data_IF_265618012099
#
_entry.id   IF_265618012099
#
_cell.length_a   1.000
_cell.length_b   1.000
_cell.length_c   1.000
_cell.angle_alpha   90.00
_cell.angle_beta   90.00
_cell.angle_gamma   90.00
#
_symmetry.space_group_name_H-M   'P 1'
#
loop_
_entity.id
_entity.type
_entity.pdbx_description
1 polymer ?
#
# COMPACT_ATOMS: atom_id res chain seq x y z
N UNK A 1 -9.65 13.40 0.36
CA UNK A 1 -10.73 13.25 0.79
C UNK A 1 -10.87 11.19 0.85
N UNK A 2 -10.25 10.38 0.37
CA UNK A 2 -10.04 9.58 0.96
C UNK A 2 -9.12 8.79 2.32
N UNK A 3 -7.97 9.67 1.98
CA UNK A 3 -6.96 9.56 3.28
C UNK A 3 -7.24 10.84 4.11
N UNK A 4 -8.51 11.66 4.38
CA UNK A 4 -8.28 12.64 5.64
C UNK A 4 -9.69 11.72 6.52
N UNK A 5 -9.57 12.31 7.49
CA UNK A 5 -10.12 12.15 8.95
C UNK A 5 -11.29 13.07 8.87
N UNK A 6 -11.37 14.31 8.81
CA UNK A 6 -12.62 15.78 8.37
C UNK A 6 -12.46 16.15 7.10
N UNK A 7 -13.70 15.39 6.40
CA UNK A 7 -14.10 15.87 5.14
C UNK A 7 -15.43 17.12 5.14
N UNK A 8 -15.01 17.93 4.95
CA UNK A 8 -15.94 19.33 4.32
C UNK A 8 -16.38 19.14 2.59
N UNK A 9 -18.16 18.76 2.72
CA UNK A 9 -18.35 18.73 1.78
C UNK A 9 -18.82 19.98 1.56
N UNK A 10 -18.53 20.45 0.48
CA UNK A 10 -19.33 22.27 0.22
C UNK A 10 -19.93 22.12 -0.54
N UNK A 11 -21.17 22.50 -0.68
CA UNK A 11 -22.22 22.43 -1.45
C UNK A 11 -23.16 23.56 -1.74
N UNK A 12 -23.34 23.66 -3.55
CA UNK A 12 -23.83 25.24 -3.50
C UNK A 12 -25.53 25.50 -3.35
N UNK A 13 -25.66 26.50 -2.57
CA UNK A 13 -27.38 26.65 -2.29
C UNK A 13 -28.79 25.54 -1.37
N UNK A 14 -28.34 24.20 -2.12
CA UNK A 14 -29.13 23.67 -1.42
C UNK A 14 -28.28 21.76 -1.56
N UNK A 15 -28.34 20.67 -1.25
CA UNK A 15 -28.29 19.52 -1.79
C UNK A 15 -29.17 18.99 -2.67
N UNK A 16 -28.54 18.89 -3.56
CA UNK A 16 -29.36 18.63 -4.57
C UNK A 16 -29.23 16.74 -4.96
N UNK A 17 -30.03 16.11 -5.91
CA UNK A 17 -30.04 14.49 -5.69
C UNK A 17 -28.35 14.53 -6.69
N UNK A 18 -27.94 15.26 -7.65
CA UNK A 18 -26.47 14.85 -7.79
C UNK A 18 -25.04 14.65 -6.88
N UNK A 19 -26.01 15.89 -5.98
CA UNK A 19 -24.48 16.26 -5.21
C UNK A 19 -24.55 14.72 -3.85
N UNK A 20 -25.90 14.33 -3.74
CA UNK A 20 -25.81 13.05 -3.18
C UNK A 20 -25.72 11.33 -3.67
N UNK A 21 -25.72 11.55 -5.24
CA UNK A 21 -25.29 10.55 -6.17
C UNK A 21 -23.61 10.95 -6.05
N UNK A 22 -23.14 12.12 -6.50
CA UNK A 22 -21.81 11.69 -6.43
C UNK A 22 -21.04 11.87 -4.85
N UNK A 23 -21.99 12.14 -3.85
CA UNK A 23 -21.35 11.42 -2.21
C UNK A 23 -21.45 10.02 -1.76
N UNK A 24 -22.24 9.45 -2.76
CA UNK A 24 -22.77 8.42 -2.77
C UNK A 24 -21.61 7.28 -3.78
N UNK A 25 -21.16 7.27 -4.89
CA UNK A 25 -19.85 7.13 -5.39
C UNK A 25 -18.56 7.49 -4.62
N UNK A 26 -18.90 8.26 -3.87
CA UNK A 26 -17.48 8.82 -3.18
C UNK A 26 -17.42 8.11 -1.82
N UNK A 27 -18.11 7.91 -0.88
CA UNK A 27 -18.52 6.87 0.09
C UNK A 27 -18.31 5.64 -0.07
N UNK A 28 -18.31 5.24 -1.39
CA UNK A 28 -18.45 3.75 -1.82
C UNK A 28 -16.92 3.54 -2.05
N UNK A 29 -15.97 4.55 -3.25
CA UNK A 29 -14.61 4.56 -3.06
C UNK A 29 -13.80 4.75 -1.89
N UNK A 30 -14.19 5.75 -1.14
CA UNK A 30 -13.42 5.60 0.29
C UNK A 30 -13.32 4.64 0.91
N UNK A 31 -14.57 3.46 1.18
CA UNK A 31 -14.94 2.48 1.50
C UNK A 31 -13.79 1.36 0.96
N UNK A 32 -13.46 1.23 -0.37
CA UNK A 32 -12.93 0.72 -0.89
C UNK A 32 -11.53 0.78 -0.62
N UNK A 33 -11.05 2.01 -0.84
CA UNK A 33 -9.33 2.78 -0.30
C UNK A 33 -9.21 2.44 1.02
N UNK A 34 -10.59 2.38 2.28
CA UNK A 34 -10.54 2.03 3.48
C UNK A 34 -9.83 0.54 3.24
N UNK A 35 -10.54 -0.36 3.01
CA UNK A 35 -10.42 -1.62 2.99
C UNK A 35 -8.62 -2.18 2.21
N UNK A 36 -8.59 -1.11 1.18
CA UNK A 36 -6.97 -1.95 0.82
C UNK A 36 -5.83 -1.26 1.88
N UNK A 37 -6.56 -0.21 2.69
CA UNK A 37 -5.20 0.42 3.14
C UNK A 37 -4.97 0.42 4.79
N UNK A 38 -5.87 -0.41 5.48
CA UNK A 38 -6.39 -1.01 6.37
C UNK A 38 -6.75 0.81 7.40
N UNK A 39 -7.60 1.65 6.47
CA UNK A 39 -7.85 2.60 7.21
C UNK A 39 -9.47 2.69 7.16
N UNK A 40 -10.17 3.58 8.69
CA UNK A 40 -11.17 3.80 8.38
C UNK A 40 -11.65 4.94 7.35
N UNK A 41 -12.66 4.68 6.33
CA UNK A 41 -13.13 5.37 5.43
C UNK A 41 -14.22 6.44 6.55
N UNK A 42 -14.17 7.61 5.65
CA UNK A 42 -14.99 9.16 6.04
C UNK A 42 -15.30 8.92 7.70
N UNK A 43 -14.57 9.74 8.40
CA UNK A 43 -14.82 9.53 10.13
C UNK A 43 -15.77 10.43 10.44
N UNK A 44 -15.61 11.93 9.97
CA UNK A 44 -16.45 13.44 10.23
C UNK A 44 -16.79 13.64 8.81
N UNK A 45 -17.80 13.73 8.42
CA UNK A 45 -18.53 14.47 7.29
C UNK A 45 -18.79 15.75 7.78
N UNK A 46 -18.51 16.72 6.85
CA UNK A 46 -19.40 18.31 7.35
C UNK A 46 -19.60 18.92 6.38
N UNK A 47 -21.00 18.47 6.15
CA UNK A 47 -21.72 19.43 5.18
C UNK A 47 -22.30 20.60 4.94
N UNK A 48 -21.22 21.68 4.01
CA UNK A 48 -21.40 22.89 4.51
C UNK A 48 -22.30 23.53 3.07
N UNK A 49 -23.20 23.87 3.21
CA UNK A 49 -24.50 24.42 2.30
C UNK A 49 -24.19 25.90 2.25
N UNK A 50 -23.61 26.51 1.64
CA UNK A 50 -23.27 27.58 0.77
C UNK A 50 -24.61 28.47 0.53
N UNK A 51 -24.26 29.91 0.41
CA UNK A 51 -25.59 30.84 -0.20
C UNK A 51 -27.26 30.31 0.28
N UNK A 52 -27.38 29.87 1.58
CA UNK A 52 -28.43 29.81 2.03
C UNK A 52 -29.28 30.66 1.46
N UNK A 53 -30.54 30.70 1.19
CA UNK A 53 -31.42 31.38 0.96
C UNK A 53 -32.97 31.40 1.65
N UNK A 54 -32.72 30.77 2.31
CA UNK A 54 -34.29 29.99 3.19
C UNK A 54 -34.05 29.74 4.58
N UNK A 55 -33.77 30.34 5.26
CA UNK A 55 -33.46 31.05 6.33
C UNK A 55 -34.90 30.90 7.60
N UNK A 56 -36.33 30.78 6.84
CA UNK A 56 -37.17 30.92 7.07
C UNK A 56 -37.62 29.40 7.33
N UNK A 57 -36.90 28.73 6.84
CA UNK A 57 -37.28 27.28 6.90
C UNK A 57 -36.41 26.53 7.98
N UNK A 58 -35.19 26.71 7.24
CA UNK A 58 -33.90 26.42 8.24
C UNK A 58 -33.29 27.37 8.74
N UNK A 59 -33.12 28.06 9.66
CA UNK A 59 -32.11 29.15 10.33
C UNK A 59 -30.48 28.29 10.23
N UNK A 60 -29.66 29.76 9.68
CA UNK A 60 -28.56 29.91 9.56
C UNK A 60 -27.57 29.08 10.53
N UNK A 61 -26.43 28.09 10.38
CA UNK A 61 -25.59 28.05 11.42
C UNK A 61 -25.69 26.17 11.49
N UNK A 62 -24.88 26.00 12.60
CA UNK A 62 -25.30 24.52 12.91
C UNK A 62 -26.40 24.14 13.14
N UNK A 63 -27.13 24.54 13.46
CA UNK A 63 -28.29 24.14 14.11
C UNK A 63 -29.56 23.95 13.26
N UNK A 64 -29.14 25.03 12.52
CA UNK A 64 -30.82 24.67 10.98
C UNK A 64 -30.18 23.84 9.96
N UNK A 65 -28.62 23.87 10.25
CA UNK A 65 -27.71 22.98 9.48
C UNK A 65 -28.34 21.39 9.88
N UNK A 66 -28.62 20.85 10.88
CA UNK A 66 -28.57 19.92 11.45
C UNK A 66 -29.77 19.71 11.53
N UNK A 67 -30.92 20.21 11.44
CA UNK A 67 -32.31 20.45 11.09
C UNK A 67 -32.63 19.68 9.84
N UNK A 68 -31.91 20.65 8.69
CA UNK A 68 -31.67 20.72 7.80
C UNK A 68 -31.27 19.03 6.95
N UNK A 69 -30.44 18.97 7.68
CA UNK A 69 -29.76 17.36 7.42
C UNK A 69 -30.12 16.37 7.77
N UNK A 70 -31.01 16.22 8.55
CA UNK A 70 -32.15 15.48 8.97
C UNK A 70 -33.38 15.11 8.47
N UNK A 71 -34.23 16.37 7.90
CA UNK A 71 -34.96 16.34 6.88
C UNK A 71 -34.15 15.71 5.31
N UNK A 72 -33.21 15.61 5.08
CA UNK A 72 -32.33 15.56 3.66
C UNK A 72 -32.28 14.10 4.26
N UNK A 73 -31.94 13.36 5.01
CA UNK A 73 -31.45 11.75 5.50
C UNK A 73 -32.61 11.01 5.41
N UNK A 74 -34.40 11.69 6.09
CA UNK A 74 -35.75 11.22 5.90
C UNK A 74 -35.89 11.20 4.57
N UNK A 75 -35.48 12.19 3.69
CA UNK A 75 -35.99 11.87 2.45
C UNK A 75 -35.29 10.96 1.43
N UNK A 76 -34.37 10.63 1.77
CA UNK A 76 -33.29 9.43 0.88
C UNK A 76 -33.30 7.74 2.06
N UNK A 77 -34.22 7.98 2.87
CA UNK A 77 -33.59 6.67 3.83
C UNK A 77 -34.66 5.77 3.25
N UNK A 78 -35.68 5.67 2.47
CA UNK A 78 -36.00 4.58 1.59
C UNK A 78 -35.65 3.91 0.46
N UNK A 79 -34.77 5.20 0.20
CA UNK A 79 -34.06 4.97 -1.34
C UNK A 79 -33.09 3.69 -1.12
N UNK A 80 -33.41 2.72 -1.87
CA UNK A 80 -31.65 1.63 -2.06
C UNK A 80 -30.43 2.26 -2.70
N UNK A 81 -31.05 3.01 -3.16
CA UNK A 81 -29.29 4.00 -3.99
C UNK A 81 -28.52 4.58 -2.90
N UNK A 82 -29.29 5.55 -2.11
CA UNK A 82 -28.32 6.10 -1.09
C UNK A 82 -28.12 5.10 0.63
N UNK A 83 -28.21 3.68 0.44
CA UNK A 83 -27.90 3.31 1.26
C UNK A 83 -26.70 3.18 2.26
N UNK A 84 -24.87 3.72 1.34
CA UNK A 84 -23.86 3.69 1.63
C UNK A 84 -23.84 5.04 2.47
N UNK A 85 -24.16 5.89 1.88
CA UNK A 85 -24.36 7.50 2.39
C UNK A 85 -25.30 7.71 4.10
N UNK A 86 -26.47 7.27 3.87
CA UNK A 86 -26.75 6.73 5.27
C UNK A 86 -26.48 6.32 6.14
N UNK A 87 -25.19 5.56 5.86
CA UNK A 87 -24.62 4.82 7.51
C UNK A 87 -23.33 6.14 7.80
N UNK A 88 -22.77 6.65 6.94
CA UNK A 88 -21.76 7.90 6.88
C UNK A 88 -22.99 9.43 7.59
N UNK A 89 -23.83 9.33 6.91
CA UNK A 89 -24.43 10.58 7.43
C UNK A 89 -25.41 10.49 8.72
N UNK A 90 -25.56 9.46 9.16
CA UNK A 90 -26.36 8.80 10.59
C UNK A 90 -25.07 8.87 11.97
N UNK A 91 -23.77 8.37 11.52
CA UNK A 91 -22.80 7.92 12.52
C UNK A 91 -21.76 9.33 12.90
N UNK A 92 -21.40 10.27 12.11
CA UNK A 92 -21.07 11.35 12.40
C UNK A 92 -20.68 12.35 11.22
N UNK A 93 -21.77 12.83 11.09
CA UNK A 93 -22.19 14.24 10.56
C UNK A 93 -23.01 15.20 10.74
N UNK A 94 -21.98 16.57 10.57
CA UNK A 94 -22.54 17.87 10.63
C UNK A 94 -23.13 18.40 9.44
N UNK A 95 -23.75 19.48 9.41
CA UNK A 95 -23.99 20.19 8.73
C UNK A 95 -24.41 21.98 9.07
N UNK A 96 -23.91 22.79 8.26
CA UNK A 96 -23.99 23.70 8.22
C UNK A 96 -24.57 24.96 7.34
N UNK A 97 -25.77 25.97 7.36
CA UNK A 97 -26.24 26.04 6.64
C UNK A 97 -25.56 27.80 6.89
N UNK A 98 -24.56 28.34 5.41
CA UNK A 98 -23.88 29.75 5.40
C UNK A 98 -25.09 30.70 4.44
N UNK A 99 -24.72 31.78 4.62
CA UNK A 99 -25.20 33.27 4.12
C UNK A 99 -25.06 33.03 2.62
N UNK A 100 -25.07 33.69 1.63
CA UNK A 100 -24.47 34.33 0.85
C UNK A 100 -23.97 35.44 0.93
N UNK A 101 -22.39 35.20 0.93
CA UNK A 101 -21.52 36.63 1.16
C UNK A 101 -21.99 37.62 0.78
N UNK A 102 -22.52 38.42 0.16
CA UNK A 102 -22.43 39.54 -0.71
C UNK A 102 -22.34 39.52 -2.11
N UNK A 103 -22.77 40.67 -2.77
CA UNK A 103 -22.38 40.76 -4.14
C UNK A 103 -20.96 40.84 -4.51
N UNK A 104 -20.49 42.11 -3.83
CA UNK A 104 -19.43 42.11 -3.50
C UNK A 104 -18.06 41.19 -3.88
N UNK A 105 -18.12 40.23 -3.07
CA UNK A 105 -17.35 38.92 -2.60
C UNK A 105 -17.78 37.92 -4.05
N UNK A 106 -18.88 37.76 -4.44
CA UNK A 106 -19.23 36.98 -5.31
C UNK A 106 -18.69 37.80 -6.72
N UNK A 107 -18.52 38.83 -7.13
CA UNK A 107 -17.77 39.49 -8.15
C UNK A 107 -16.46 39.64 -7.76
N UNK A 108 -15.52 38.67 -7.25
CA UNK A 108 -14.00 38.27 -6.73
C UNK A 108 -13.35 39.36 -5.92
N UNK A 109 -14.27 40.14 -5.26
CA UNK A 109 -13.72 41.30 -4.39
C UNK A 109 -13.89 40.41 -2.67
N UNK A 110 -12.20 40.01 -2.36
CA UNK A 110 -12.14 38.68 -1.39
C UNK A 110 -11.59 40.01 0.26
N UNK A 111 -12.00 40.69 0.16
CA UNK A 111 -11.74 41.70 1.25
C UNK A 111 -13.00 41.66 2.19
N UNK A 112 -12.67 41.76 3.86
CA UNK A 112 -13.57 41.35 4.70
C UNK A 112 -14.77 42.35 5.12
N UNK A 113 -14.05 43.73 4.87
CA UNK A 113 -14.79 44.63 4.65
C UNK A 113 -16.08 44.33 3.39
N UNK A 114 -15.81 43.79 2.42
CA UNK A 114 -16.99 43.52 1.43
C UNK A 114 -18.00 42.61 1.51
N UNK A 115 -17.87 41.54 2.30
CA UNK A 115 -18.50 40.56 3.09
C UNK A 115 -20.10 41.07 3.71
N UNK A 116 -20.53 40.68 4.05
CA UNK A 116 -22.16 41.14 4.40
C UNK A 116 -22.00 40.53 5.47
N UNK A 117 -22.46 41.67 7.17
CA UNK A 117 -22.61 41.21 8.30
C UNK A 117 -22.64 39.62 8.81
N UNK A 118 -24.12 39.19 8.49
CA UNK A 118 -24.29 38.13 8.90
C UNK A 118 -23.44 37.29 8.24
N UNK A 119 -22.84 37.16 6.93
CA UNK A 119 -22.19 36.07 6.41
C UNK A 119 -20.75 36.40 7.24
N UNK A 120 -20.09 37.60 7.89
CA UNK A 120 -19.35 37.40 8.82
C UNK A 120 -18.98 36.71 10.24
N UNK A 121 -20.72 36.75 10.62
CA UNK A 121 -20.59 36.24 11.93
C UNK A 121 -20.80 34.82 12.02
N UNK A 122 -22.09 34.39 10.85
CA UNK A 122 -21.57 32.53 10.23
C UNK A 122 -20.56 32.44 10.18
N UNK A 123 -19.66 32.79 9.39
CA UNK A 123 -18.00 32.28 9.55
C UNK A 123 -17.03 32.44 10.47
N UNK A 124 -17.27 33.37 11.15
CA UNK A 124 -16.50 33.01 12.59
C UNK A 124 -17.20 31.70 13.02
N UNK A 125 -18.87 31.70 13.66
CA UNK A 125 -19.18 30.81 14.22
C UNK A 125 -18.94 29.46 13.63
N UNK A 126 -18.99 28.96 12.35
CA UNK A 126 -18.31 27.91 11.34
C UNK A 126 -17.41 27.55 11.98
N UNK A 127 -16.21 28.38 11.82
CA UNK A 127 -14.62 28.36 11.84
C UNK A 127 -14.42 27.82 13.56
N UNK A 128 -15.07 28.67 14.67
CA UNK A 128 -14.71 27.96 15.59
C UNK A 128 -15.07 26.63 16.07
N UNK A 129 -16.48 26.49 15.97
CA UNK A 129 -17.31 25.28 15.78
C UNK A 129 -16.70 23.96 15.39
N UNK A 130 -16.03 23.97 13.66
CA UNK A 130 -15.59 23.45 13.35
C UNK A 130 -13.69 23.19 13.62
N UNK A 131 -13.04 23.80 13.99
CA UNK A 131 -12.24 23.29 15.04
C UNK A 131 -12.21 22.43 15.94
N UNK A 132 -13.37 22.95 16.83
CA UNK A 132 -13.69 22.05 18.21
C UNK A 132 -14.11 20.42 17.29
N UNK A 133 -14.72 20.46 16.52
CA UNK A 133 -15.17 18.88 16.02
C UNK A 133 -13.81 18.65 15.64
N UNK A 134 -12.76 19.15 14.57
CA UNK A 134 -11.90 18.62 13.71
C UNK A 134 -10.93 18.16 14.57
N UNK A 135 -10.77 18.56 16.23
CA UNK A 135 -10.07 17.86 17.58
C UNK A 135 -10.30 16.33 17.61
N UNK A 136 -11.52 16.26 17.51
CA UNK A 136 -12.28 14.75 17.73
C UNK A 136 -12.09 13.65 16.47
N UNK A 137 -11.61 14.34 15.90
CA UNK A 137 -11.55 13.53 14.01
C UNK A 137 -10.03 13.34 13.92
N UNK A 138 -9.39 12.66 14.30
CA UNK A 138 -8.56 12.14 14.58
C UNK A 138 -8.22 10.50 13.17
N UNK A 139 -7.62 10.43 12.24
CA UNK A 139 -7.32 9.35 11.66
C UNK A 139 -7.36 8.43 12.59
N UNK A 140 -8.11 7.01 11.54
CA UNK A 140 -8.03 5.96 12.38
C UNK A 140 -7.65 4.70 11.48
N UNK A 141 -6.94 3.74 11.72
CA UNK A 141 -6.94 2.39 11.31
C UNK A 141 -8.39 1.79 11.27
N UNK A 142 -8.38 0.41 10.80
CA UNK A 142 -9.55 -0.67 10.79
C UNK A 142 -9.85 -1.14 12.15
N UNK A 143 -8.38 -1.10 12.88
CA UNK A 143 -8.45 -1.45 14.68
C UNK A 143 -9.27 -0.63 15.80
N UNK A 144 -9.55 0.94 14.83
CA UNK A 144 -10.02 2.13 15.55
C UNK A 144 -8.62 2.66 16.22
N UNK A 145 -7.06 2.77 16.06
CA UNK A 145 -6.25 2.89 16.82
C UNK A 145 -5.93 4.32 15.83
N UNK A 146 -5.16 5.39 16.01
CA UNK A 146 -4.89 6.85 15.79
C UNK A 146 -3.75 6.39 15.45
N UNK A 147 -3.64 7.27 13.81
CA UNK A 147 -2.39 6.81 13.34
C UNK A 147 -1.74 8.09 13.14
N UNK A 148 -0.40 7.68 12.95
CA UNK A 148 1.00 8.96 13.49
C UNK A 148 1.05 9.39 12.23
N UNK A 149 1.55 10.63 12.01
CA UNK A 149 1.85 11.47 11.23
C UNK A 149 2.59 10.70 9.86
N UNK A 150 3.99 9.85 10.41
CA UNK A 150 4.92 9.11 9.62
C UNK A 150 3.73 7.96 9.05
N UNK A 151 3.03 7.34 9.87
CA UNK A 151 1.90 6.40 9.45
C UNK A 151 1.39 6.60 8.36
N UNK A 152 0.56 7.69 8.25
CA UNK A 152 -0.27 8.33 7.33
C UNK A 152 0.59 8.78 5.86
N UNK A 153 2.13 9.59 6.18
CA UNK A 153 2.07 9.62 5.03
C UNK A 153 3.23 8.31 3.86
N UNK A 154 3.06 6.96 5.04
CA UNK A 154 3.49 6.23 4.27
C UNK A 154 2.25 5.31 4.07
N UNK A 155 1.37 5.41 3.49
CA UNK A 155 -0.37 5.24 3.27
C UNK A 155 0.03 6.12 2.18
N UNK A 156 -0.04 7.41 2.17
CA UNK A 156 -0.22 8.19 0.97
C UNK A 156 1.34 8.01 0.13
N UNK A 157 2.19 7.81 0.35
CA UNK A 157 3.54 7.56 -0.52
C UNK A 157 3.51 6.09 -1.07
N UNK A 158 2.64 5.40 -0.61
CA UNK A 158 2.13 3.87 -1.19
C UNK A 158 0.76 4.18 -2.27
N UNK A 159 -0.13 4.76 -1.81
CA UNK A 159 -1.11 5.17 -2.58
C UNK A 159 -0.97 6.17 -3.59
N UNK A 160 0.45 7.16 -3.59
CA UNK A 160 0.91 7.83 -4.98
C UNK A 160 1.71 6.67 -5.94
N UNK A 161 2.31 5.96 -5.31
CA UNK A 161 3.04 4.99 -5.94
C UNK A 161 2.36 3.86 -6.90
N UNK A 162 1.06 3.66 -6.41
CA UNK A 162 0.09 3.01 -7.20
C UNK A 162 -0.56 3.66 -8.07
N UNK A 163 -0.83 4.91 -7.98
CA UNK A 163 -1.48 5.65 -9.00
C UNK A 163 -0.42 6.03 -10.26
N UNK A 164 0.84 6.19 -9.98
CA UNK A 164 1.89 6.80 -10.44
C UNK A 164 2.09 5.47 -11.69
N UNK A 165 2.34 4.03 -11.18
CA UNK A 165 2.80 3.05 -11.88
C UNK A 165 1.27 3.20 -12.68
N UNK A 166 0.64 3.64 -13.30
CA UNK A 166 -0.17 4.09 -14.52
C UNK A 166 -0.62 2.42 -15.41
N UNK A 167 -0.84 1.50 -14.71
CA UNK A 167 -1.52 0.20 -15.72
C UNK A 167 -2.76 0.18 -15.64
N UNK A 168 -3.36 0.89 -14.67
CA UNK A 168 -4.91 1.00 -14.61
C UNK A 168 -5.53 2.03 -14.52
N UNK A 169 -6.55 1.47 -16.10
CA UNK A 169 -7.33 3.03 -16.77
C UNK A 169 -8.18 3.54 -15.53
N UNK A 170 -8.01 4.80 -15.09
CA UNK A 170 -8.70 5.44 -13.86
C UNK A 170 -10.01 6.36 -14.63
N UNK A 171 -10.10 5.70 -15.68
CA UNK A 171 -11.38 6.65 -16.32
C UNK A 171 -12.57 6.83 -15.26
N UNK A 172 -12.59 5.76 -14.54
CA UNK A 172 -13.76 6.26 -13.33
C UNK A 172 -13.18 5.62 -11.95
N UNK A 173 -13.83 6.13 -11.02
CA UNK A 173 -13.44 6.42 -9.50
C UNK A 173 -14.12 4.49 -8.67
N UNK A 174 -14.82 3.46 -9.67
CA UNK A 174 -14.86 2.37 -9.13
C UNK A 174 -13.61 1.88 -9.76
N UNK A 175 -13.33 1.80 -11.08
CA UNK A 175 -11.92 1.12 -11.68
C UNK A 175 -10.75 1.80 -10.75
N UNK A 176 -10.65 3.06 -9.93
CA UNK A 176 -9.45 3.33 -9.11
C UNK A 176 -9.47 2.39 -7.73
N UNK A 177 -10.94 2.03 -7.25
CA UNK A 177 -11.23 0.55 -6.10
C UNK A 177 -10.40 -0.27 -6.64
N UNK A 178 -10.75 -0.74 -7.97
CA UNK A 178 -10.23 -1.84 -8.30
C UNK A 178 -9.23 -2.09 -8.20
N UNK A 179 -8.09 -1.14 -8.78
CA UNK A 179 -7.39 -0.83 -9.41
C UNK A 179 -6.30 -1.20 -7.87
N UNK A 180 -6.53 -0.41 -6.84
CA UNK A 180 -5.86 -0.29 -5.60
C UNK A 180 -6.05 -2.21 -4.82
N UNK A 181 -6.95 -2.58 -4.94
CA UNK A 181 -7.44 -3.75 -3.93
C UNK A 181 -7.01 -5.05 -5.39
N UNK A 182 -6.63 -5.05 -6.46
CA UNK A 182 -5.95 -5.53 -7.05
C UNK A 182 -4.62 -5.70 -6.97
N UNK A 183 -3.52 -4.53 -6.68
CA UNK A 183 -2.80 -4.15 -6.49
C UNK A 183 -2.26 -4.63 -4.49
N UNK A 184 -2.96 -4.25 -3.72
CA UNK A 184 -2.98 -4.86 -2.65
C UNK A 184 -2.96 -6.29 -3.05
N UNK A 185 -3.50 -7.05 -3.45
CA UNK A 185 -4.20 -8.27 -3.44
C UNK A 185 -2.48 -8.50 -3.75
N UNK A 186 -1.91 -8.46 -4.90
CA UNK A 186 -0.76 -9.08 -5.48
C UNK A 186 0.48 -9.03 -4.43
N UNK A 187 0.61 -7.47 -3.73
CA UNK A 187 1.44 -7.62 -2.46
C UNK A 187 1.23 -8.63 -1.63
N UNK A 188 -0.08 -8.61 -1.21
CA UNK A 188 0.28 -9.90 -0.05
C UNK A 188 0.44 -10.87 -0.73
N UNK A 189 0.15 -11.45 -2.38
CA UNK A 189 1.11 -13.06 -2.39
C UNK A 189 2.32 -13.09 -2.57
N UNK A 190 2.77 -11.77 -2.90
CA UNK A 190 4.62 -11.71 -2.89
C UNK A 190 5.20 -11.73 -1.60
N UNK A 191 3.85 -10.67 -0.55
CA UNK A 191 4.61 -11.15 0.50
C UNK A 191 4.44 -12.46 1.17
N UNK A 192 3.75 -13.51 0.93
CA UNK A 192 3.03 -14.77 1.59
C UNK A 192 4.90 -15.65 0.72
N UNK A 193 5.16 -15.02 -0.55
CA UNK A 193 5.83 -15.97 -1.05
C UNK A 193 7.33 -15.44 -0.26
N UNK A 194 7.36 -14.60 -0.01
CA UNK A 194 8.82 -14.10 0.35
C UNK A 194 9.18 -14.89 1.85
N UNK A 195 7.78 -14.77 2.98
CA UNK A 195 7.75 -15.58 3.80
C UNK A 195 8.14 -16.63 3.69
N UNK A 196 7.56 -17.25 2.55
CA UNK A 196 7.54 -18.91 2.66
C UNK A 196 9.77 -19.43 2.09
N UNK A 197 9.82 -18.39 1.15
CA UNK A 197 11.08 -18.32 0.76
C UNK A 197 12.44 -18.12 2.21
N UNK A 198 11.97 -17.39 3.03
CA UNK A 198 12.62 -17.02 4.48
C UNK A 198 12.67 -18.56 4.82
N UNK A 199 11.03 -19.21 5.11
CA UNK A 199 11.26 -20.58 5.86
C UNK A 199 12.22 -21.25 5.40
N UNK A 200 12.40 -21.46 3.99
CA UNK A 200 12.61 -22.44 3.76
C UNK A 200 14.18 -22.30 3.73
N UNK A 201 15.06 -20.58 3.72
CA UNK A 201 16.34 -20.26 3.83
C UNK A 201 16.81 -20.69 5.11
N UNK A 202 15.73 -20.25 6.21
CA UNK A 202 16.20 -20.45 7.82
C UNK A 202 15.96 -21.78 8.41
N UNK A 203 15.17 -23.39 7.43
CA UNK A 203 14.95 -24.82 7.61
C UNK A 203 16.73 -24.43 7.42
N UNK A 204 17.29 -24.39 6.23
CA UNK A 204 18.91 -24.69 5.84
C UNK A 204 20.00 -24.06 6.43
N UNK A 205 19.78 -22.96 6.94
CA UNK A 205 20.44 -22.74 7.86
C UNK A 205 21.89 -23.39 8.83
N UNK A 206 21.32 -24.76 8.60
CA UNK A 206 22.60 -25.54 9.53
C UNK A 206 23.08 -26.55 8.38
N UNK A 207 23.99 -26.91 7.74
CA UNK A 207 24.68 -28.19 7.04
C UNK A 207 24.03 -29.04 7.31
N UNK A 208 23.80 -29.98 8.25
CA UNK A 208 22.77 -31.08 7.80
C UNK A 208 21.71 -30.82 7.10
N UNK A 209 21.02 -29.76 7.72
CA UNK A 209 19.59 -29.50 7.59
C UNK A 209 19.33 -29.30 5.73
N UNK A 210 20.53 -28.62 5.22
CA UNK A 210 20.42 -28.34 4.10
C UNK A 210 20.57 -29.51 2.73
N UNK A 211 21.07 -30.53 3.63
CA UNK A 211 20.99 -31.89 3.09
C UNK A 211 19.91 -32.67 3.34
N UNK A 212 19.38 -31.76 3.78
CA UNK A 212 17.52 -32.69 3.76
C UNK A 212 16.67 -32.71 2.83
N UNK A 213 16.94 -31.88 1.49
CA UNK A 213 15.79 -31.38 0.50
C UNK A 213 17.37 -31.12 -0.71
N UNK A 214 16.99 -32.04 -1.60
CA UNK A 214 17.99 -32.16 -2.79
C UNK A 214 17.44 -30.86 -3.69
N UNK A 215 18.84 -30.19 -4.49
CA UNK A 215 18.41 -28.82 -5.44
C UNK A 215 17.23 -28.95 -6.03
N UNK A 216 16.68 -30.42 -6.78
CA UNK A 216 15.42 -30.56 -7.71
C UNK A 216 14.63 -30.91 -6.63
N UNK A 217 14.05 -30.83 -5.38
CA UNK A 217 12.77 -31.07 -4.60
C UNK A 217 12.88 -29.27 -4.66
N UNK A 218 13.92 -28.68 -3.71
CA UNK A 218 13.51 -27.50 -3.57
C UNK A 218 13.04 -26.98 -4.76
N UNK A 219 13.55 -27.14 -6.13
CA UNK A 219 13.00 -26.35 -7.33
C UNK A 219 11.67 -26.95 -7.22
N UNK A 220 11.56 -27.55 -7.13
CA UNK A 220 9.90 -28.33 -7.26
C UNK A 220 9.16 -27.47 -6.44
N UNK A 221 9.27 -27.24 -5.02
CA UNK A 221 8.61 -27.25 -3.95
C UNK A 221 8.58 -25.58 -3.92
N UNK A 222 9.19 -24.73 -4.67
CA UNK A 222 9.39 -23.63 -5.02
C UNK A 222 8.49 -23.69 -6.08
N UNK A 223 8.85 -24.11 -7.38
CA UNK A 223 7.55 -23.71 -8.60
C UNK A 223 5.93 -24.34 -7.81
N UNK A 224 5.81 -25.25 -7.23
CA UNK A 224 4.33 -25.78 -6.93
C UNK A 224 4.15 -24.42 -6.07
N UNK A 225 4.41 -23.91 -5.46
CA UNK A 225 4.21 -23.02 -4.17
C UNK A 225 3.75 -21.42 -5.05
N UNK A 226 4.66 -21.13 -5.73
CA UNK A 226 4.42 -20.03 -7.01
C UNK A 226 2.96 -20.45 -7.62
N UNK A 227 2.54 -21.78 -8.11
CA UNK A 227 1.57 -22.09 -8.72
C UNK A 227 0.30 -21.73 -7.74
N UNK A 228 0.44 -22.24 -6.78
CA UNK A 228 -0.61 -22.50 -5.57
C UNK A 228 -0.93 -20.92 -5.04
N UNK A 229 -0.03 -20.15 -4.97
CA UNK A 229 -0.50 -18.52 -4.93
C UNK A 229 -1.22 -17.55 -5.70
N UNK A 230 -0.47 -17.97 -7.08
CA UNK A 230 -1.10 -17.82 -8.63
C UNK A 230 -2.52 -18.01 -8.67
N UNK A 231 -3.06 -19.14 -8.54
CA UNK A 231 -4.30 -19.84 -8.34
C UNK A 231 -5.18 -19.05 -7.39
N UNK A 232 -4.80 -19.24 -6.21
CA UNK A 232 -5.45 -18.40 -4.97
C UNK A 232 -5.81 -16.88 -5.27
N UNK A 233 -4.90 -16.37 -5.70
CA UNK A 233 -5.27 -15.04 -6.05
C UNK A 233 -5.82 -14.93 -6.95
N UNK A 234 -5.83 -15.32 -8.35
CA UNK A 234 -6.25 -15.31 -9.49
C UNK A 234 -7.87 -14.86 -9.06
N UNK A 235 -8.65 -15.60 -8.16
CA UNK A 235 -9.80 -15.69 -7.62
C UNK A 235 -10.26 -14.49 -7.12
N UNK A 236 -9.41 -13.54 -6.34
CA UNK A 236 -9.43 -12.61 -5.75
C UNK A 236 -9.23 -11.15 -6.86
N UNK A 237 -9.16 -11.28 -8.06
CA UNK A 237 -8.70 -10.06 -8.73
C UNK A 237 -9.72 -9.58 -9.22
N UNK A 238 -10.12 -8.48 -9.52
CA UNK A 238 -11.53 -7.48 -10.08
C UNK A 238 -11.30 -7.10 -11.43
N UNK A 239 -12.24 -7.08 -12.22
CA UNK A 239 -12.32 -6.02 -13.11
C UNK A 239 -12.08 -7.51 -14.33
N UNK A 240 -11.71 -6.58 -15.22
CA UNK A 240 -11.45 -7.57 -16.70
C UNK A 240 -10.58 -8.78 -16.72
N UNK A 241 -10.91 -10.36 -16.80
CA UNK A 241 -9.75 -10.82 -16.77
C UNK A 241 -8.66 -10.73 -18.41
N UNK A 242 -8.86 -10.48 -18.88
CA UNK A 242 -7.47 -10.37 -19.54
C UNK A 242 -6.18 -9.57 -19.13
N UNK A 243 -6.87 -8.25 -18.60
CA UNK A 243 -6.16 -7.31 -17.60
C UNK A 243 -5.57 -8.04 -16.53
N UNK A 244 -6.52 -8.99 -15.28
CA UNK A 244 -5.89 -9.65 -14.67
C UNK A 244 -4.78 -11.17 -15.02
N UNK A 245 -4.96 -11.59 -16.21
CA UNK A 245 -4.24 -12.21 -16.95
C UNK A 245 -3.03 -11.95 -16.91
N UNK A 246 -2.36 -10.74 -17.56
CA UNK A 246 -1.24 -9.58 -17.39
C UNK A 246 -1.00 -9.51 -16.06
N UNK A 247 -1.58 -9.09 -14.89
CA UNK A 247 -0.68 -9.21 -13.68
C UNK A 247 -0.38 -9.74 -13.06
N UNK A 248 -1.55 -11.28 -13.26
CA UNK A 248 -0.65 -12.82 -12.98
C UNK A 248 0.56 -13.21 -13.64
N UNK A 249 0.74 -13.02 -14.31
CA UNK A 249 1.62 -13.34 -15.50
C UNK A 249 3.20 -12.82 -15.19
N UNK A 250 3.32 -11.15 -14.57
CA UNK A 250 3.98 -10.44 -14.35
C UNK A 250 4.34 -11.31 -13.50
N UNK A 251 3.38 -11.36 -12.47
CA UNK A 251 3.43 -11.31 -10.57
C UNK A 251 4.40 -12.79 -10.60
N UNK A 252 3.95 -13.69 -11.60
CA UNK A 252 4.89 -15.10 -11.67
C UNK A 252 6.18 -14.92 -11.95
N UNK A 253 6.11 -13.80 -13.05
CA UNK A 253 7.57 -13.68 -13.58
C UNK A 253 8.51 -13.40 -12.66
N UNK A 254 7.92 -12.01 -11.63
CA UNK A 254 8.67 -11.91 -10.52
C UNK A 254 9.14 -12.70 -9.34
N UNK A 255 7.79 -13.63 -9.30
CA UNK A 255 8.33 -14.98 -8.20
C UNK A 255 9.22 -15.82 -8.96
N UNK A 256 9.34 -15.71 -10.08
CA UNK A 256 10.65 -17.04 -10.58
C UNK A 256 11.66 -16.45 -10.92
N UNK A 257 11.55 -15.28 -11.03
CA UNK A 257 13.08 -14.04 -10.98
C UNK A 257 13.55 -14.25 -9.77
N UNK A 258 13.25 -14.48 -8.61
CA UNK A 258 13.50 -14.47 -6.97
C UNK A 258 13.93 -15.62 -7.00
N UNK A 259 13.06 -16.51 -7.42
CA UNK A 259 12.75 -17.77 -6.88
C UNK A 259 14.41 -18.67 -7.57
N UNK A 260 14.72 -17.81 -8.78
CA UNK A 260 16.18 -18.81 -9.19
C UNK A 260 17.28 -18.10 -8.80
N UNK A 261 17.27 -16.52 -8.34
CA UNK A 261 18.59 -16.47 -7.34
C UNK A 261 18.66 -17.15 -6.21
N UNK A 262 17.42 -17.00 -5.30
CA UNK A 262 17.48 -18.26 -4.23
C UNK A 262 18.25 -19.47 -4.65
N UNK A 263 17.61 -20.50 -5.67
CA UNK A 263 18.21 -22.09 -6.17
C UNK A 263 19.51 -21.75 -6.22
N UNK A 264 19.91 -20.60 -6.98
CA UNK A 264 21.78 -20.72 -7.55
C UNK A 264 22.57 -20.34 -6.19
N UNK A 265 21.77 -19.89 -4.85
CA UNK A 265 22.79 -19.68 -3.79
C UNK A 265 22.63 -21.09 -2.59
N UNK A 266 21.54 -21.54 -2.71
CA UNK A 266 20.66 -22.98 -1.92
C UNK A 266 21.86 -23.73 -3.07
N UNK A 267 21.93 -24.16 -4.01
CA UNK A 267 22.67 -25.40 -4.74
C UNK A 267 24.16 -24.65 -4.55
N UNK A 268 24.35 -24.02 -4.34
CA UNK A 268 25.73 -23.37 -4.02
C UNK A 268 26.18 -24.12 -2.27
N UNK A 269 25.52 -23.97 -1.89
CA UNK A 269 25.87 -24.32 -0.28
C UNK A 269 25.50 -25.63 -0.39
N UNK A 270 24.40 -26.26 -0.89
CA UNK A 270 23.89 -27.68 -0.90
C UNK A 270 25.46 -28.44 -1.78
N UNK A 271 26.09 -27.91 -2.72
CA UNK A 271 26.98 -28.51 -2.73
C UNK A 271 28.63 -28.26 -2.19
N UNK A 272 28.54 -27.36 -1.31
CA UNK A 272 29.52 -27.17 -0.08
C UNK A 272 29.23 -28.15 1.06
N UNK A 273 27.84 -28.11 1.20
CA UNK A 273 27.92 -29.40 2.16
C UNK A 273 28.09 -30.68 2.01
N UNK A 274 27.73 -31.15 0.69
CA UNK A 274 28.21 -32.65 -0.18
C UNK A 274 29.42 -32.20 0.55
N UNK A 275 30.54 -31.93 -0.13
CA UNK A 275 31.80 -31.91 0.18
C UNK A 275 32.46 -31.87 1.66
N UNK A 276 32.19 -30.81 2.43
CA UNK A 276 32.40 -31.28 4.20
C UNK A 276 32.06 -32.67 4.78
N UNK A 277 30.92 -33.21 4.47
CA UNK A 277 30.14 -34.24 4.56
C UNK A 277 31.15 -36.06 4.10
N UNK A 278 31.61 -35.26 2.96
CA UNK A 278 32.40 -36.64 2.17
C UNK A 278 31.30 -37.31 1.72
N UNK A 279 30.37 -36.89 1.34
CA UNK A 279 29.65 -37.68 0.50
C UNK A 279 30.18 -36.81 -1.29
N UNK A 280 30.38 -38.44 -1.70
CA UNK A 280 31.43 -38.00 -2.76
C UNK A 280 30.04 -38.25 -4.15
N UNK A 281 30.15 -36.97 -4.46
CA UNK A 281 29.60 -36.84 -5.80
C UNK A 281 29.90 -37.40 -6.85
N UNK A 282 29.54 -38.65 -7.39
CA UNK A 282 29.66 -39.56 -9.29
C UNK A 282 29.53 -38.07 -9.98
N UNK A 283 30.46 -37.87 -10.25
CA UNK A 283 30.89 -36.96 -11.65
C UNK A 283 30.14 -36.80 -12.50
N UNK A 284 28.94 -35.69 -13.20
CA UNK A 284 29.28 -35.46 -13.99
C UNK A 284 29.21 -34.10 -14.05
N UNK A 285 30.62 -33.11 -14.44
CA UNK A 285 30.92 -32.02 -14.74
C UNK A 285 30.98 -30.86 -13.77
N UNK A 286 32.21 -30.98 -12.94
CA UNK A 286 32.58 -29.46 -12.87
C UNK A 286 34.14 -29.94 -13.00
N UNK A 287 35.15 -29.66 -13.88
CA UNK A 287 36.33 -30.19 -13.67
C UNK A 287 36.74 -28.66 -12.81
N UNK A 288 37.95 -29.16 -11.70
CA UNK A 288 38.85 -28.70 -10.92
C UNK A 288 40.03 -29.37 -11.82
N UNK A 289 40.18 -28.12 -12.43
CA UNK A 289 41.37 -28.91 -13.38
C UNK A 289 42.84 -27.97 -11.58
N UNK A 290 43.84 -28.84 -12.00
CA UNK A 290 44.57 -28.77 -11.05
C UNK A 290 45.53 -30.15 -10.42
N UNK A 291 45.91 -30.93 -11.11
CA UNK A 291 45.99 -32.34 -11.40
C UNK A 291 47.09 -32.73 -9.72
N UNK A 292 46.77 -33.64 -9.63
CA UNK A 292 48.05 -35.00 -9.18
C UNK A 292 47.35 -36.26 -9.83
N UNK A 293 48.33 -36.96 -10.55
CA UNK A 293 47.57 -38.56 -11.03
C UNK A 293 48.36 -38.91 -9.79
N UNK A 294 48.07 -40.09 -9.20
CA UNK A 294 48.41 -41.16 -8.55
C UNK A 294 47.47 -42.06 -8.30
N UNK A 295 47.40 -43.31 -9.33
CA UNK A 295 47.08 -44.18 -9.52
C UNK A 295 47.79 -45.73 -8.02
N UNK A 296 46.84 -46.01 -6.85
CA UNK A 296 47.72 -47.28 -6.37
C UNK A 296 46.48 -47.47 -5.20
N UNK A 297 46.11 -48.67 -5.61
CA UNK A 297 45.26 -49.45 -5.24
C UNK A 297 46.50 -50.34 -3.59
N UNK A 298 45.73 -50.39 -2.54
CA UNK A 298 46.27 -50.54 -1.50
C UNK A 298 45.50 -50.38 -0.29
N UNK A 299 45.19 -50.76 0.91
CA UNK A 299 45.03 -50.60 2.05
C UNK A 299 46.17 -50.64 2.76
N UNK A 300 46.23 -50.02 4.01
CA UNK A 300 45.37 -49.57 5.22
C UNK A 300 46.09 -48.81 6.47
N UNK A 301 45.29 -48.15 7.34
CA UNK A 301 45.76 -48.00 8.20
C UNK A 301 46.87 -47.03 8.78
N UNK A 302 46.60 -45.78 9.74
CA UNK A 302 47.45 -45.36 10.40
C UNK A 302 48.43 -44.21 9.68
N UNK A 303 48.33 -42.35 9.61
CA UNK A 303 48.15 -41.71 11.18
C UNK A 303 48.61 -40.07 11.10
N UNK A 304 48.16 -39.92 12.20
CA UNK A 304 47.97 -38.23 12.20
C UNK A 304 49.25 -37.64 12.26
N UNK A 305 48.71 -36.21 11.90
CA UNK A 305 49.50 -35.10 12.12
C UNK A 305 49.75 -34.52 10.21
N UNK A 306 49.94 -33.46 10.96
CA UNK A 306 50.86 -32.34 10.26
C UNK A 306 50.59 -31.63 8.83
N UNK A 307 49.79 -30.75 9.16
CA UNK A 307 50.24 -28.81 8.55
C UNK A 307 51.06 -29.15 6.93
N UNK A 308 50.37 -28.68 5.74
CA UNK A 308 50.68 -28.24 4.33
C UNK A 308 49.66 -26.46 4.71
N UNK A 309 50.39 -25.34 4.91
CA UNK A 309 50.24 -24.00 5.03
C UNK A 309 49.97 -23.64 3.95
N UNK A 310 48.57 -23.26 3.74
CA UNK A 310 48.12 -22.03 2.61
C UNK A 310 48.29 -20.60 3.54
N UNK A 311 49.26 -19.85 3.12
CA UNK A 311 49.11 -18.74 3.35
C UNK A 311 48.34 -17.91 2.39
N UNK A 312 47.45 -16.99 2.07
CA UNK A 312 47.17 -16.02 1.76
C UNK A 312 46.17 -14.96 2.39
N UNK A 313 46.53 -14.01 2.93
CA UNK A 313 45.92 -12.96 4.10
C UNK A 313 43.94 -12.64 4.05
N UNK A 314 43.86 -12.93 5.26
CA UNK A 314 42.15 -12.20 5.40
C UNK A 314 42.28 -12.05 6.39
N UNK A 315 43.16 -10.78 6.35
CA UNK A 315 43.13 -9.67 7.53
C UNK A 315 41.73 -8.84 7.94
N UNK A 316 41.02 -8.81 9.26
CA UNK A 316 40.22 -8.26 9.69
C UNK A 316 38.56 -7.92 9.24
N UNK A 317 37.57 -8.63 9.64
CA UNK A 317 36.22 -7.53 10.26
C UNK A 317 35.50 -8.40 11.25
N UNK A 318 35.72 -7.85 12.25
CA UNK A 318 34.84 -8.17 13.11
C UNK A 318 33.70 -7.13 13.29
N UNK A 319 32.44 -7.47 13.60
CA UNK A 319 31.18 -6.50 13.73
C UNK A 319 31.41 -5.41 13.41
N UNK A 320 30.28 -4.48 12.96
CA UNK A 320 29.42 -3.54 13.95
C UNK A 320 28.86 -2.59 12.44
N UNK A 321 27.58 -2.86 12.53
CA UNK A 321 26.04 -2.34 11.60
C UNK A 321 26.33 -1.33 11.55
N UNK A 322 26.05 -0.91 9.95
CA UNK A 322 25.65 0.82 9.52
C UNK A 322 25.46 1.24 8.77
N UNK A 323 24.45 0.85 8.31
CA UNK A 323 23.36 1.76 6.75
C UNK A 323 24.45 2.42 5.98
N UNK A 324 24.16 2.36 4.13
CA UNK A 324 24.27 3.03 3.01
C UNK A 324 23.78 2.05 1.86
N UNK A 325 23.06 2.27 1.16
CA UNK A 325 22.51 3.09 0.30
C UNK A 325 21.49 3.22 -0.42
N UNK A 326 19.98 3.74 -0.58
CA UNK A 326 19.22 3.48 -2.14
C UNK A 326 19.77 5.09 -2.47
N UNK A 327 20.69 5.87 -3.44
CA UNK A 327 20.61 6.38 -4.12
C UNK A 327 21.93 6.59 -4.87
N UNK A 328 21.23 6.64 -6.10
CA UNK A 328 21.33 7.51 -6.96
C UNK A 328 21.52 6.47 -8.73
N UNK A 329 20.35 6.97 -9.73
CA UNK A 329 21.31 7.79 -10.92
C UNK A 329 20.28 8.79 -11.30
N UNK A 330 20.94 10.28 -11.27
CA UNK A 330 20.66 10.99 -12.00
C UNK A 330 21.83 12.30 -12.08
N UNK A 331 23.05 12.21 -12.95
CA UNK A 331 23.65 13.01 -13.40
C UNK A 331 24.56 12.23 -14.69
N UNK A 332 24.89 12.72 -15.93
CA UNK A 332 24.71 14.20 -16.29
C UNK A 332 25.14 14.47 -17.50
N UNK A 333 25.14 15.45 -18.26
CA UNK A 333 25.69 16.50 -19.07
C UNK A 333 24.65 17.79 -19.13
N UNK A 334 25.30 19.51 -19.17
CA UNK A 334 26.85 19.63 -19.20
C UNK A 334 26.53 21.29 -19.14
N UNK A 335 27.34 22.13 -18.17
CA UNK A 335 26.82 23.25 -18.43
C UNK A 335 27.50 23.91 -19.62
N UNK A 336 26.68 25.24 -19.95
CA UNK A 336 27.84 26.23 -21.14
C UNK A 336 27.19 27.74 -20.27
N UNK A 337 28.29 28.74 -20.20
CA UNK A 337 28.06 30.08 -19.14
C UNK A 337 28.11 31.16 -20.07
N UNK A 338 27.57 32.59 -19.14
CA UNK A 338 27.88 33.78 -19.84
C UNK A 338 27.23 33.73 -21.01
N UNK A 339 26.56 35.12 -20.87
CA UNK A 339 26.53 36.68 -20.34
C UNK A 339 25.25 37.16 -19.91
#
# INVERSE_FOLDING_TARGET
MLLSSYLIYNVDKQVKETDLEYLEMFVHVAEGVGTSFSLQSIQCLDLLVRDWFYPNQFGFGVKGGQDYLQDTITKVEDCSKYQNILQTLRMRSRCYLMPFPGNKVAMGEGAVKDMDEDFKDCLKSYINSMLGSVQQCVKKDMQNRQLTCEQLAGKIKKFTEIMKNARYDLSSPLKLVMALNNHMTLERAWEKYQRFKEEQETNTGTFIKTLKRTTKEMKVLMEEKINELVEQYSSRLQGDPRSNKVLLTELKAKMNTDTHGFLERYTWQYKMSMLKAGVAIGATGVGLAGGVVACGVGASVASTAGTAAFKADMMTAVTAVGSAAFNLLRASVGAVRHF
#
